data_IF_199818671918
#
_entry.id   IF_199818671918
#
_cell.length_a   1.000
_cell.length_b   1.000
_cell.length_c   1.000
_cell.angle_alpha   90.00
_cell.angle_beta   90.00
_cell.angle_gamma   90.00
#
_symmetry.space_group_name_H-M   'P 1'
#
loop_
_entity.id
_entity.type
_entity.pdbx_description
1 polymer ?
#
# COMPACT_ATOMS: atom_id res chain seq x y z
N UNK A 1 20.05 -12.39 8.24
CA UNK A 1 19.70 -10.98 8.73
C UNK A 1 19.20 -10.82 9.71
N UNK A 2 19.99 -10.88 10.93
CA UNK A 2 19.31 -10.81 13.03
C UNK A 2 18.96 -9.67 12.89
N UNK A 3 18.29 -8.94 12.41
CA UNK A 3 17.26 -8.05 12.54
C UNK A 3 15.95 -8.66 13.13
N UNK A 4 15.54 -9.51 12.86
CA UNK A 4 14.14 -10.37 13.20
C UNK A 4 14.75 -10.84 14.82
N UNK A 5 15.55 -11.52 14.81
CA UNK A 5 16.26 -12.13 15.76
C UNK A 5 16.47 -11.10 16.61
N UNK A 6 16.94 -9.78 17.04
CA UNK A 6 17.16 -9.19 18.12
C UNK A 6 16.23 -7.90 18.28
N UNK A 7 15.52 -8.07 17.38
CA UNK A 7 13.86 -7.14 17.56
C UNK A 7 12.92 -7.88 17.85
N UNK A 8 12.40 -9.19 17.43
CA UNK A 8 10.63 -10.01 17.46
C UNK A 8 10.05 -9.00 17.15
N UNK A 9 10.38 -8.30 15.89
CA UNK A 9 9.02 -7.44 15.90
C UNK A 9 7.97 -8.48 15.41
N UNK A 10 6.04 -7.89 15.50
CA UNK A 10 5.13 -8.16 15.13
C UNK A 10 5.19 -8.11 13.79
N UNK A 11 5.60 -7.38 13.73
CA UNK A 11 5.15 -6.89 12.28
C UNK A 11 6.60 -6.03 11.29
N UNK A 12 6.63 -6.29 9.97
CA UNK A 12 7.78 -6.32 9.29
C UNK A 12 7.23 -5.42 8.15
N UNK A 13 7.04 -4.11 7.59
CA UNK A 13 6.34 -3.92 6.20
C UNK A 13 7.79 -3.41 5.50
N UNK A 14 7.73 -3.71 4.41
CA UNK A 14 8.63 -3.50 3.24
C UNK A 14 8.21 -2.74 2.20
N UNK A 15 8.50 -1.17 2.73
CA UNK A 15 8.54 0.01 2.11
C UNK A 15 9.04 -0.43 0.35
N UNK A 16 8.54 -0.52 -0.59
CA UNK A 16 8.76 -0.86 -2.28
C UNK A 16 8.45 0.24 -2.76
N UNK A 17 9.14 0.69 -3.80
CA UNK A 17 8.67 1.29 -5.00
C UNK A 17 7.97 0.63 -5.80
N UNK A 18 7.20 1.21 -6.61
CA UNK A 18 6.05 0.62 -6.97
C UNK A 18 7.20 0.59 -8.73
N UNK A 19 8.32 0.96 -8.97
CA UNK A 19 8.96 0.74 -10.13
C UNK A 19 9.47 -0.56 -10.10
N UNK A 20 8.48 -1.60 -11.10
CA UNK A 20 8.72 -2.92 -10.82
C UNK A 20 9.87 -3.65 -11.82
N UNK A 21 10.95 -2.76 -12.27
CA UNK A 21 11.82 -2.63 -13.12
C UNK A 21 13.37 -3.19 -11.97
N UNK A 22 13.21 -2.24 -10.48
CA UNK A 22 14.25 -2.62 -9.69
C UNK A 22 14.22 -4.05 -9.36
N UNK A 23 14.97 -4.59 -9.03
CA UNK A 23 15.34 -6.31 -8.67
C UNK A 23 15.02 -5.85 -7.20
N UNK A 24 14.70 -5.18 -6.65
CA UNK A 24 14.30 -5.07 -5.05
C UNK A 24 12.93 -5.12 -4.72
N UNK A 25 12.19 -4.71 -5.73
CA UNK A 25 10.58 -5.21 -5.73
C UNK A 25 10.25 -6.99 -5.33
N UNK A 26 11.02 -7.79 -5.96
CA UNK A 26 10.97 -8.76 -6.06
C UNK A 26 11.59 -9.91 -5.02
N UNK A 27 12.22 -8.93 -4.38
CA UNK A 27 13.61 -9.85 -3.33
C UNK A 27 12.81 -10.30 -2.13
N UNK A 28 11.72 -9.29 -1.18
CA UNK A 28 10.96 -10.03 -0.24
C UNK A 28 10.08 -11.09 -0.66
N UNK A 29 9.20 -10.79 -1.88
CA UNK A 29 8.04 -12.48 -2.82
C UNK A 29 9.27 -13.53 -2.46
N UNK A 30 9.98 -12.77 -3.68
CA UNK A 30 11.02 -14.36 -4.15
C UNK A 30 11.69 -15.06 -2.70
N UNK A 31 12.09 -14.43 -1.28
CA UNK A 31 12.92 -14.71 -0.53
C UNK A 31 11.69 -15.47 0.77
N UNK A 32 10.21 -15.16 0.32
CA UNK A 32 9.58 -15.98 1.52
C UNK A 32 9.41 -14.91 3.11
N UNK A 33 9.78 -13.97 2.56
CA UNK A 33 9.79 -12.87 3.46
C UNK A 33 8.48 -12.04 3.61
N UNK A 34 7.73 -11.99 2.62
CA UNK A 34 6.47 -11.57 2.66
C UNK A 34 5.41 -12.09 2.65
N UNK A 35 4.63 -11.56 3.34
CA UNK A 35 3.42 -12.82 3.92
C UNK A 35 1.58 -12.30 2.73
N UNK A 36 1.73 -11.12 2.89
CA UNK A 36 0.83 -10.19 2.00
C UNK A 36 1.40 -8.52 1.46
N UNK A 37 0.82 -8.72 0.52
CA UNK A 37 1.22 -6.98 -0.68
C UNK A 37 -0.16 -6.41 -0.66
N UNK A 38 0.18 -5.04 -0.43
CA UNK A 38 -0.83 -4.37 -0.26
C UNK A 38 -0.41 -3.54 -1.06
N UNK A 39 -1.21 -3.04 -2.55
CA UNK A 39 -0.79 -1.79 -3.47
C UNK A 39 -1.48 0.04 -3.24
N UNK A 40 -0.59 0.43 -3.15
CA UNK A 40 -1.13 1.97 -2.86
C UNK A 40 -0.75 2.38 -4.13
N UNK A 41 -2.50 2.95 -4.48
CA UNK A 41 -2.50 3.80 -5.76
C UNK A 41 -3.28 5.28 -5.85
N UNK A 42 -3.21 5.55 -6.50
CA UNK A 42 -4.52 7.13 -6.90
C UNK A 42 -5.47 6.49 -7.74
N UNK A 43 -6.60 7.19 -8.00
CA UNK A 43 -7.21 7.24 -9.20
C UNK A 43 -6.82 8.11 -10.44
N UNK A 44 -5.49 8.48 -10.70
CA UNK A 44 -4.98 8.83 -11.63
C UNK A 44 -4.45 7.57 -12.83
N UNK A 45 -4.40 7.93 -14.00
CA UNK A 45 -4.47 6.93 -14.74
C UNK A 45 -3.26 5.93 -14.98
N UNK A 46 -2.36 7.07 -14.73
CA UNK A 46 -1.05 6.38 -14.55
C UNK A 46 -0.36 6.05 -13.48
N UNK A 47 -1.23 6.34 -12.25
CA UNK A 47 -0.98 5.49 -10.83
C UNK A 47 -1.81 4.00 -11.05
N UNK A 48 -3.04 4.06 -11.90
CA UNK A 48 -3.46 2.75 -12.11
C UNK A 48 -3.11 1.91 -12.82
N UNK A 49 -2.29 2.47 -14.00
CA UNK A 49 -1.59 1.45 -14.96
C UNK A 49 -0.22 1.62 -14.22
N UNK A 50 0.24 1.61 -13.51
CA UNK A 50 1.51 1.11 -12.62
C UNK A 50 1.17 0.33 -11.58
N UNK A 51 -0.14 0.50 -11.28
CA UNK A 51 -0.46 -0.50 -10.02
C UNK A 51 -1.07 -2.09 -10.82
N UNK A 52 -1.25 -1.82 -11.86
CA UNK A 52 -1.58 -2.82 -12.90
C UNK A 52 -0.59 -3.98 -13.17
N UNK A 53 1.00 -2.95 -13.60
CA UNK A 53 1.96 -3.13 -14.00
C UNK A 53 2.40 -4.58 -12.36
N UNK A 54 2.52 -3.70 -11.41
CA UNK A 54 2.76 -4.63 -10.03
C UNK A 54 1.93 -5.83 -9.85
N UNK A 55 0.84 -5.89 -10.00
CA UNK A 55 -0.36 -6.97 -10.29
C UNK A 55 -0.02 -8.16 -10.86
N UNK A 56 0.57 -7.94 -11.89
CA UNK A 56 0.47 -8.56 -13.18
C UNK A 56 2.39 -9.22 -12.52
N UNK A 57 3.02 -8.15 -12.51
CA UNK A 57 4.59 -8.72 -11.77
C UNK A 57 4.34 -10.09 -10.22
N UNK A 58 3.50 -9.06 -9.46
CA UNK A 58 3.19 -10.46 -8.26
C UNK A 58 2.57 -11.50 -8.68
N UNK A 59 1.57 -11.46 -9.78
CA UNK A 59 1.26 -13.07 -10.40
C UNK A 59 2.50 -13.96 -10.67
N UNK A 60 3.18 -13.42 -11.65
CA UNK A 60 3.98 -13.89 -12.54
C UNK A 60 5.23 -14.60 -11.49
N UNK A 61 5.56 -13.72 -10.53
CA UNK A 61 6.55 -14.55 -9.44
C UNK A 61 6.52 -16.05 -9.34
N UNK A 62 5.37 -16.65 -9.41
CA UNK A 62 5.79 -17.90 -9.33
C UNK A 62 5.47 -18.75 -8.14
N UNK A 63 5.77 -19.83 -7.71
CA UNK A 63 6.33 -20.95 -6.93
C UNK A 63 8.02 -20.31 -6.38
N UNK A 64 8.29 -19.69 -5.43
CA UNK A 64 7.62 -20.05 -4.20
C UNK A 64 7.48 -18.86 -3.34
N UNK A 65 6.95 -17.98 -4.27
CA UNK A 65 6.18 -16.58 -3.44
C UNK A 65 4.87 -17.04 -2.91
N UNK A 66 4.58 -17.36 -1.80
CA UNK A 66 3.33 -17.18 -0.64
C UNK A 66 3.00 -16.17 -0.53
N UNK A 67 3.58 -15.23 -0.77
CA UNK A 67 2.79 -13.42 -0.53
C UNK A 67 1.48 -13.56 -1.44
N UNK A 68 -0.26 -13.32 -0.22
CA UNK A 68 -1.14 -13.09 -0.97
C UNK A 68 -1.06 -11.59 -1.23
N UNK A 69 -1.67 -11.32 -2.42
CA UNK A 69 -2.13 -10.22 -3.01
C UNK A 69 -3.25 -9.57 -1.90
N UNK A 70 -3.55 -9.10 -0.99
CA UNK A 70 -4.62 -8.82 -0.51
C UNK A 70 -5.78 -7.36 -0.58
N UNK A 71 -5.16 -6.66 -1.77
CA UNK A 71 -6.18 -5.41 -1.76
C UNK A 71 -5.53 -4.31 -2.40
N UNK A 72 -6.28 -3.65 -2.86
CA UNK A 72 -5.77 -1.66 -2.91
C UNK A 72 -5.73 -0.86 -1.89
N UNK A 73 -4.95 -0.54 -1.71
CA UNK A 73 -5.08 0.60 -0.94
C UNK A 73 -4.95 2.10 -1.65
N UNK A 74 -6.81 2.79 -1.72
CA UNK A 74 -6.75 3.91 -2.46
C UNK A 74 -6.00 4.94 -1.89
N UNK A 75 -5.29 6.04 -2.61
CA UNK A 75 -4.51 7.13 -1.42
C UNK A 75 -5.31 8.57 -2.59
N UNK A 76 -6.81 8.85 -2.29
CA UNK A 76 -7.35 9.53 -2.74
C UNK A 76 -6.82 10.98 -3.47
N UNK A 77 -6.64 11.71 -4.58
CA UNK A 77 -6.16 12.89 -5.35
C UNK A 77 -7.49 13.72 -5.39
N UNK A 78 -8.51 12.97 -5.10
CA UNK A 78 -10.04 14.27 -5.20
C UNK A 78 -9.89 14.47 -6.56
N UNK A 79 -9.70 13.58 -8.29
CA UNK A 79 -10.39 13.55 -9.28
C UNK A 79 -11.41 13.46 -9.71
N UNK A 80 -11.95 13.76 -11.04
CA UNK A 80 -12.78 13.60 -11.45
C UNK A 80 -13.45 12.09 -12.02
N UNK A 81 -14.45 11.32 -11.27
CA UNK A 81 -14.87 10.19 -11.34
C UNK A 81 -13.55 9.14 -10.68
N UNK A 82 -12.78 9.57 -9.64
CA UNK A 82 -11.89 9.03 -9.23
C UNK A 82 -12.59 7.56 -8.54
N UNK A 83 -13.47 6.99 -7.78
CA UNK A 83 -14.01 5.77 -7.51
C UNK A 83 -14.51 5.08 -8.57
N UNK A 84 -14.98 5.87 -9.98
CA UNK A 84 -15.42 4.95 -10.76
C UNK A 84 -14.34 4.58 -11.74
N UNK A 85 -13.59 5.18 -11.65
CA UNK A 85 -11.93 4.94 -12.17
C UNK A 85 -11.36 3.87 -11.83
N UNK A 86 -11.18 4.15 -10.10
CA UNK A 86 -10.56 2.44 -8.81
C UNK A 86 -11.39 1.54 -9.33
N UNK A 87 -13.26 1.77 -9.39
CA UNK A 87 -13.53 0.59 -8.95
C UNK A 87 -13.59 -0.21 -10.93
N UNK A 88 -13.57 0.09 -11.90
CA UNK A 88 -13.11 -0.42 -12.88
C UNK A 88 -11.99 -1.02 -13.01
N UNK A 89 -10.83 -0.09 -12.32
CA UNK A 89 -9.43 -0.96 -12.74
C UNK A 89 -9.27 -2.12 -11.84
N UNK A 90 -10.19 -2.42 -10.20
CA UNK A 90 -9.89 -3.17 -9.23
C UNK A 90 -10.87 -4.53 -9.82
N UNK A 91 -11.92 -4.50 -10.72
CA UNK A 91 -12.12 -5.08 -11.30
C UNK A 91 -11.55 -6.00 -12.86
N UNK A 92 -11.01 -5.10 -13.61
CA UNK A 92 -9.99 -5.68 -14.33
C UNK A 92 -8.73 -6.29 -13.93
N UNK A 93 -8.03 -5.49 -12.70
CA UNK A 93 -7.11 -6.28 -12.27
C UNK A 93 -7.57 -7.68 -11.45
N UNK A 94 -8.67 -7.74 -10.93
CA UNK A 94 -9.35 -8.88 -9.95
C UNK A 94 -8.72 -8.65 -8.85
N UNK A 95 -8.29 -7.58 -8.50
CA UNK A 95 -8.30 -7.30 -6.82
C UNK A 95 -8.80 -6.44 -6.07
N UNK A 96 -9.50 -6.50 -4.65
CA UNK A 96 -10.16 -5.74 -4.26
C UNK A 96 -9.55 -4.03 -3.84
N UNK A 97 -10.27 -3.70 -3.64
CA UNK A 97 -10.33 -2.37 -3.31
C UNK A 97 -10.22 -2.52 -1.49
N UNK A 98 -8.87 -2.90 -0.72
CA UNK A 98 -8.52 -2.95 0.71
C UNK A 98 -9.32 -1.78 1.21
N UNK A 99 -8.95 -0.69 0.83
CA UNK A 99 -8.90 0.49 1.90
C UNK A 99 -8.98 1.82 0.69
N UNK A 100 -9.56 2.61 1.42
CA UNK A 100 -9.43 4.43 0.56
C UNK A 100 -9.10 5.57 1.80
N UNK A 101 -7.80 5.91 1.54
CA UNK A 101 -7.55 6.81 2.40
C UNK A 101 -8.11 8.37 1.70
N UNK A 102 -9.12 9.17 2.49
CA UNK A 102 -9.30 11.04 2.21
C UNK A 102 -7.92 11.81 1.78
N UNK A 103 -7.88 12.26 0.72
CA UNK A 103 -7.27 13.43 0.38
C UNK A 103 -7.12 14.67 1.54
N UNK A 104 -6.27 14.96 2.61
CA UNK A 104 -5.83 15.40 3.35
C UNK A 104 -4.65 16.77 3.34
N UNK A 105 -5.19 17.67 3.88
CA UNK A 105 -4.24 18.79 3.99
C UNK A 105 -2.88 19.15 5.07
N UNK A 106 -3.65 17.83 6.25
CA UNK A 106 -2.91 17.61 7.38
C UNK A 106 -1.91 16.88 7.04
N UNK A 107 -1.37 15.71 6.19
CA UNK A 107 -0.81 15.36 5.43
C UNK A 107 0.69 15.79 5.09
N UNK A 108 -0.11 17.26 4.30
CA UNK A 108 1.29 17.85 3.82
C UNK A 108 1.48 19.06 4.58
N UNK A 109 0.75 19.24 5.77
CA UNK A 109 1.28 19.98 7.08
C UNK A 109 2.29 19.02 8.17
N UNK A 110 2.24 18.29 8.09
CA UNK A 110 2.92 17.25 9.06
C UNK A 110 4.22 16.97 8.03
N UNK A 111 4.24 16.67 6.63
CA UNK A 111 5.38 16.46 6.07
C UNK A 111 6.25 17.91 6.18
N UNK A 112 6.04 19.11 5.83
CA UNK A 112 6.02 20.15 5.95
C UNK A 112 6.74 20.19 7.58
N UNK A 113 6.59 20.08 8.19
CA UNK A 113 7.02 19.40 9.79
C UNK A 113 8.13 18.62 10.24
N UNK A 114 8.50 17.76 9.01
CA UNK A 114 9.41 16.87 9.00
C UNK A 114 8.74 15.22 9.94
N UNK A 115 7.45 15.24 9.81
CA UNK A 115 6.80 14.55 10.85
C UNK A 115 5.71 13.79 10.09
N UNK A 116 5.38 12.41 10.84
CA UNK A 116 4.12 12.30 10.13
C UNK A 116 2.65 13.07 10.51
N UNK A 117 1.38 12.31 10.39
CA UNK A 117 0.72 12.70 10.64
C UNK A 117 -0.23 12.36 11.93
N UNK A 118 0.12 11.31 12.75
CA UNK A 118 0.09 10.74 13.48
C UNK A 118 0.74 11.44 14.60
N UNK A 119 2.19 12.07 14.48
CA UNK A 119 2.77 12.36 15.50
C UNK A 119 2.72 13.71 15.24
N UNK A 120 2.35 14.81 13.87
CA UNK A 120 2.21 16.43 14.28
C UNK A 120 0.71 16.39 14.26
N UNK A 121 -0.39 15.69 14.71
CA UNK A 121 -1.89 15.89 14.75
C UNK A 121 -2.47 14.67 14.97
N UNK A 122 -2.07 14.26 16.41
CA UNK A 122 -2.74 13.48 17.09
C UNK A 122 -4.47 13.69 17.67
N UNK A 123 -4.86 12.66 17.54
CA UNK A 123 -6.72 12.60 17.49
C UNK A 123 -7.05 13.79 15.96
N UNK A 124 -6.69 13.82 15.36
CA UNK A 124 -7.46 13.91 13.42
C UNK A 124 -7.65 13.12 12.88
N UNK A 125 -9.01 13.72 12.05
CA UNK A 125 -9.85 12.70 11.50
C UNK A 125 -8.89 11.85 10.22
N UNK A 126 -7.59 12.47 9.99
CA UNK A 126 -6.89 11.88 9.14
C UNK A 126 -5.72 10.69 9.98
N UNK A 127 -5.59 11.12 11.19
CA UNK A 127 -4.79 10.20 12.13
C UNK A 127 -5.74 9.10 12.76
N UNK A 128 -7.36 9.20 12.62
CA UNK A 128 -8.36 8.20 12.69
C UNK A 128 -8.25 7.37 11.20
N UNK A 129 -8.02 7.56 10.50
CA UNK A 129 -8.14 7.02 9.08
C UNK A 129 -6.95 6.41 9.06
N UNK A 130 -5.80 6.27 9.41
CA UNK A 130 -4.47 5.85 9.41
C UNK A 130 -4.57 5.02 10.50
N UNK A 131 -4.80 4.97 11.59
CA UNK A 131 -5.31 3.81 12.77
C UNK A 131 -6.41 2.67 12.28
N UNK A 132 -7.64 2.98 11.33
CA UNK A 132 -8.03 2.17 10.93
C UNK A 132 -7.83 1.41 10.20
N UNK A 133 -6.81 1.63 8.87
CA UNK A 133 -6.23 1.18 8.44
C UNK A 133 -5.36 -0.08 8.76
N UNK A 134 -4.26 0.68 9.75
CA UNK A 134 -3.42 -0.29 10.81
C UNK A 134 -3.92 -1.32 11.40
N UNK A 135 -5.18 -0.97 12.23
CA UNK A 135 -6.09 -2.60 12.36
C UNK A 135 -6.59 -3.66 11.38
N UNK A 136 -6.92 -2.35 10.24
CA UNK A 136 -7.84 -3.49 9.49
C UNK A 136 -6.26 -4.44 9.11
N UNK A 137 -5.17 -3.96 8.66
CA UNK A 137 -3.58 -4.60 8.09
C UNK A 137 -3.93 -5.89 9.10
N UNK A 138 -3.68 -5.29 10.53
CA UNK A 138 -3.19 -6.15 11.46
C UNK A 138 -4.35 -7.38 11.71
N UNK A 139 -5.30 -7.32 11.77
CA UNK A 139 -6.59 -7.92 11.64
C UNK A 139 -7.26 -8.81 10.37
N UNK A 140 -7.07 -8.14 9.13
CA UNK A 140 -7.66 -8.74 8.05
C UNK A 140 -6.63 -9.46 7.73
#
# INVERSE_FOLDING_TARGET
LNIYEKNSPDFVLFDVLGDVVCGGFAMPLRGGYADEVYIVTSGEMMSLYAAENIVRAVKNIGNPCRALLKGIIVNKKNIEKEEEKVAAASEEMGVPVFFTLPRSIEVQKAEALGKTVVEAFPGSEMCAEYEKLAEKIAHG
#
